data_IF_647264206990
#
_entry.id   IF_647264206990
#
_cell.length_a   1.000
_cell.length_b   1.000
_cell.length_c   1.000
_cell.angle_alpha   90.00
_cell.angle_beta   90.00
_cell.angle_gamma   90.00
#
_symmetry.space_group_name_H-M   'P 1'
#
loop_
_entity.id
_entity.type
_entity.pdbx_description
1 polymer ?
#
# COMPACT_ATOMS: atom_id res chain seq x y z
N UNK A 1 -15.89 -7.42 1.27
CA UNK A 1 -16.12 -6.28 1.71
C UNK A 1 -15.05 -5.85 1.14
N UNK A 2 -15.21 -4.49 1.21
CA UNK A 2 -13.99 -3.51 0.63
C UNK A 2 -12.37 -3.47 1.56
N UNK A 3 -11.73 -3.87 1.25
CA UNK A 3 -10.01 -3.26 2.26
C UNK A 3 -10.32 -2.23 2.49
N UNK A 4 -10.52 -2.40 4.01
CA UNK A 4 -10.73 -1.13 4.77
C UNK A 4 -8.94 -0.10 4.12
N UNK A 5 -8.30 -0.82 4.38
CA UNK A 5 -6.82 -0.41 4.54
C UNK A 5 -6.30 0.49 3.07
N UNK A 6 -7.09 -0.39 1.69
CA UNK A 6 -6.72 0.63 0.63
C UNK A 6 -8.25 1.02 -0.25
N UNK A 7 -9.13 1.45 0.85
CA UNK A 7 -10.43 1.81 0.56
C UNK A 7 -11.13 0.94 -1.21
N UNK A 8 -10.76 -0.37 -1.36
CA UNK A 8 -11.53 -0.95 -2.55
C UNK A 8 -10.37 -0.82 -3.48
N UNK A 9 -9.59 0.02 -3.44
CA UNK A 9 -8.48 -0.25 -4.51
C UNK A 9 -7.86 -1.50 -4.92
N UNK A 10 -7.05 -2.06 -3.72
CA UNK A 10 -6.47 -3.39 -4.34
C UNK A 10 -4.46 -2.36 -3.70
N UNK A 11 -5.07 -1.04 -4.30
CA UNK A 11 -3.38 -0.54 -4.08
C UNK A 11 -3.68 0.43 -2.85
N UNK A 12 -2.28 0.47 -2.52
CA UNK A 12 -1.23 1.65 -1.67
C UNK A 12 -0.53 2.50 -2.13
N UNK A 13 -0.71 3.75 -2.34
CA UNK A 13 0.30 4.61 -2.59
C UNK A 13 1.70 4.91 -1.43
N UNK A 14 2.78 4.21 -1.70
CA UNK A 14 3.79 4.80 -1.11
C UNK A 14 3.85 5.76 -1.01
N UNK A 15 3.46 6.82 -0.08
CA UNK A 15 3.78 8.04 0.49
C UNK A 15 4.42 7.96 1.38
N UNK A 16 5.85 7.79 1.17
CA UNK A 16 6.72 8.69 2.75
C UNK A 16 6.28 10.04 2.39
N UNK A 17 6.24 10.74 3.57
CA UNK A 17 6.13 11.98 4.02
C UNK A 17 7.44 12.30 3.07
N UNK A 18 7.99 12.71 2.56
CA UNK A 18 9.35 13.30 1.68
C UNK A 18 9.85 14.05 2.81
N UNK A 19 10.37 14.41 3.71
CA UNK A 19 11.46 15.32 4.50
C UNK A 19 12.40 15.51 3.12
N UNK A 20 12.13 16.65 2.92
CA UNK A 20 12.96 17.84 1.68
C UNK A 20 14.39 17.17 1.22
N UNK A 21 14.92 16.60 1.62
CA UNK A 21 16.58 16.66 1.86
C UNK A 21 17.04 15.25 2.64
N UNK A 22 16.27 14.41 2.73
CA UNK A 22 17.11 12.96 2.55
C UNK A 22 16.92 11.89 1.52
N UNK A 23 18.12 11.08 1.08
CA UNK A 23 18.10 10.71 0.06
C UNK A 23 17.05 9.65 0.12
N UNK A 24 16.06 9.19 -1.12
CA UNK A 24 15.00 8.40 -0.96
C UNK A 24 15.41 7.05 0.11
N UNK A 25 14.84 6.97 1.26
CA UNK A 25 14.65 5.90 1.98
C UNK A 25 13.29 5.24 1.34
N UNK A 26 14.33 4.42 0.77
CA UNK A 26 13.47 3.42 0.46
C UNK A 26 13.13 2.53 1.21
N UNK A 27 11.53 3.04 1.56
CA UNK A 27 11.01 1.90 2.68
C UNK A 27 10.97 0.66 2.53
N UNK A 28 11.26 -0.09 3.09
CA UNK A 28 11.23 -1.57 2.53
C UNK A 28 10.37 -2.38 2.55
N UNK A 29 9.15 -2.05 2.50
CA UNK A 29 7.60 -2.30 2.17
C UNK A 29 8.04 -1.89 0.81
N UNK A 30 8.11 -0.88 0.03
CA UNK A 30 7.71 -0.22 -1.18
C UNK A 30 8.97 -0.48 -2.52
N UNK A 31 9.92 -0.49 -1.94
CA UNK A 31 11.43 -0.82 -2.60
C UNK A 31 11.37 -0.32 -4.12
N UNK A 32 10.83 0.87 -3.39
CA UNK A 32 11.19 2.03 -4.57
C UNK A 32 9.99 2.32 -5.53
N UNK A 33 9.40 1.58 -5.31
CA UNK A 33 7.60 1.78 -5.50
C UNK A 33 6.82 3.10 -5.37
N UNK A 34 5.93 3.53 -5.88
CA UNK A 34 5.08 4.64 -5.88
C UNK A 34 3.78 4.36 -5.34
N UNK A 35 3.77 2.65 -5.63
CA UNK A 35 2.38 2.19 -5.32
C UNK A 35 2.53 0.87 -5.36
N UNK A 36 2.15 0.21 -4.45
CA UNK A 36 2.91 -1.26 -3.77
C UNK A 36 0.96 -2.18 -3.91
N UNK A 37 0.88 -3.31 -3.83
CA UNK A 37 -0.31 -4.19 -3.85
C UNK A 37 -0.40 -4.19 -2.29
N UNK A 38 -2.08 -3.85 -1.83
CA UNK A 38 -2.37 -3.57 -0.51
C UNK A 38 -2.28 -5.54 0.13
N UNK A 39 -1.19 -5.46 0.96
CA UNK A 39 -0.59 -6.85 1.23
C UNK A 39 -1.77 -7.34 2.04
N UNK A 40 -3.09 -6.55 2.61
CA UNK A 40 -4.23 -6.79 3.85
C UNK A 40 -5.23 -7.78 2.70
N UNK A 41 -5.31 -7.32 1.21
CA UNK A 41 -5.92 -8.13 0.55
C UNK A 41 -5.33 -9.04 -0.76
N UNK A 42 -4.27 -8.62 -0.75
CA UNK A 42 -3.32 -9.53 -1.86
C UNK A 42 -3.14 -8.33 -3.39
N UNK A 43 -3.58 -7.12 -3.24
CA UNK A 43 -3.63 -7.08 -4.29
C UNK A 43 -5.50 -6.66 -5.35
N UNK A 44 -5.86 -7.38 -4.46
CA UNK A 44 -7.63 -7.74 -4.64
C UNK A 44 -8.77 -6.52 -4.71
N UNK A 45 -8.31 -5.78 -3.59
CA UNK A 45 -9.44 -5.08 -3.06
C UNK A 45 -10.57 -4.85 -2.43
N UNK A 46 -10.38 -6.36 -1.76
CA UNK A 46 -11.68 -7.04 -1.32
C UNK A 46 -10.84 -8.20 -0.22
N UNK A 47 -11.62 -7.77 0.39
CA UNK A 47 -11.45 -9.11 2.38
C UNK A 47 -12.89 -10.63 1.95
N UNK A 48 -12.41 -11.41 1.23
CA UNK A 48 -13.41 -12.35 1.80
C UNK A 48 -13.88 -12.31 2.75
N UNK A 49 -15.21 -12.08 3.39
CA UNK A 49 -15.78 -12.96 4.34
C UNK A 49 -15.29 -14.22 4.80
N UNK A 50 -14.36 -14.57 5.67
CA UNK A 50 -14.02 -15.53 6.47
C UNK A 50 -15.71 -15.84 7.02
N UNK A 51 -16.19 -17.31 6.35
CA UNK A 51 -17.32 -17.79 6.66
C UNK A 51 -17.51 -18.64 7.81
#
# INVERSE_FOLDING_TARGET
MDCPVCGGNGELECLTPLAENQEQYDSPLCEGKKIIPCSRCSGSGYLEQEA
#
